data_IF_409438846496
#
_entry.id   IF_409438846496
#
_cell.length_a   1.000
_cell.length_b   1.000
_cell.length_c   1.000
_cell.angle_alpha   90.00
_cell.angle_beta   90.00
_cell.angle_gamma   90.00
#
_symmetry.space_group_name_H-M   'P 1'
#
loop_
_entity.id
_entity.type
_entity.pdbx_description
1 polymer ?
#
# COMPACT_ATOMS: atom_id res chain seq x y z
N UNK A 1 -6.62 -18.51 -1.57
CA UNK A 1 -7.44 -17.34 -0.69
C UNK A 1 -7.36 -16.43 0.65
N UNK A 2 -7.14 -17.30 1.61
CA UNK A 2 -6.95 -17.00 2.92
C UNK A 2 -6.09 -16.54 3.47
N UNK A 3 -4.78 -16.91 2.89
CA UNK A 3 -3.79 -16.15 2.95
C UNK A 3 -2.79 -14.89 2.71
N UNK A 4 -3.92 -14.57 1.37
CA UNK A 4 -3.33 -13.51 0.75
C UNK A 4 -4.18 -11.95 1.86
N UNK A 5 -4.93 -12.63 2.44
CA UNK A 5 -6.50 -11.68 2.95
C UNK A 5 -5.24 -11.36 4.24
N UNK A 6 -4.52 -12.28 4.85
CA UNK A 6 -3.56 -12.12 6.08
C UNK A 6 -2.37 -11.18 5.77
N UNK A 7 -1.82 -11.47 4.49
CA UNK A 7 -1.01 -10.35 3.66
C UNK A 7 -1.22 -8.83 3.82
N UNK A 8 -2.36 -9.09 3.11
CA UNK A 8 -3.00 -7.45 2.98
C UNK A 8 -3.46 -6.50 5.01
N UNK A 9 -3.75 -7.70 5.69
CA UNK A 9 -4.12 -7.08 6.48
C UNK A 9 -2.45 -6.58 7.64
N UNK A 10 -1.40 -7.90 7.16
CA UNK A 10 -0.12 -6.85 7.81
C UNK A 10 0.21 -5.83 7.25
N UNK A 11 -0.13 -6.03 5.93
CA UNK A 11 0.38 -4.40 4.74
C UNK A 11 -0.05 -2.96 5.86
N UNK A 12 -1.48 -3.25 5.67
CA UNK A 12 -2.29 -2.06 5.95
C UNK A 12 -1.72 -2.13 7.96
N UNK A 13 -1.47 -3.14 8.96
CA UNK A 13 -1.04 -2.97 10.18
C UNK A 13 -0.11 -2.25 10.15
N UNK A 14 0.95 -2.69 9.07
CA UNK A 14 2.53 -1.78 8.89
C UNK A 14 2.29 -0.47 8.51
N UNK A 15 1.07 -0.29 7.65
CA UNK A 15 1.20 1.17 7.31
C UNK A 15 0.76 1.93 8.20
N UNK A 16 0.34 1.57 8.96
CA UNK A 16 -0.21 2.83 10.20
C UNK A 16 0.80 2.34 10.94
N UNK A 17 1.88 1.70 11.39
CA UNK A 17 2.99 1.62 12.65
C UNK A 17 3.77 2.71 11.90
N UNK A 18 3.86 2.17 10.66
CA UNK A 18 5.07 2.65 10.17
C UNK A 18 4.80 3.15 8.38
N UNK A 19 4.23 3.74 8.22
CA UNK A 19 3.23 3.90 6.74
C UNK A 19 4.59 3.99 5.27
N UNK A 20 5.80 3.80 5.60
CA UNK A 20 6.73 3.65 4.27
C UNK A 20 7.04 2.39 4.36
N UNK A 21 6.65 1.47 5.29
CA UNK A 21 6.80 0.00 5.27
C UNK A 21 5.75 -0.90 4.89
N UNK A 22 4.70 -0.04 4.87
CA UNK A 22 3.87 -0.97 4.38
C UNK A 22 3.73 -1.05 3.21
N UNK A 23 4.27 0.35 2.45
CA UNK A 23 3.89 0.48 0.90
C UNK A 23 5.51 0.02 0.38
N UNK A 24 6.58 0.29 1.26
CA UNK A 24 7.98 -0.69 0.76
C UNK A 24 7.54 -1.49 0.28
N UNK A 25 6.63 -2.70 0.86
CA UNK A 25 6.36 -4.43 1.09
C UNK A 25 5.59 -4.64 -0.77
N UNK A 26 4.82 -3.84 -0.30
CA UNK A 26 3.65 -3.73 -1.57
C UNK A 26 4.44 -3.39 -2.87
N UNK A 27 5.77 -2.21 -2.77
CA UNK A 27 5.49 -2.11 -3.72
C UNK A 27 7.52 -1.96 -4.34
N UNK A 28 8.29 -2.11 -3.31
CA UNK A 28 9.55 -2.25 -2.46
C UNK A 28 10.05 -1.04 -2.31
N UNK A 29 11.57 -1.04 -2.70
CA UNK A 29 12.20 0.00 -2.54
C UNK A 29 11.84 1.27 -2.97
N UNK A 30 12.23 1.28 -4.11
CA UNK A 30 12.40 2.02 -5.61
C UNK A 30 10.83 2.58 -5.99
N UNK A 31 9.76 2.34 -5.63
CA UNK A 31 8.66 3.15 -6.14
C UNK A 31 8.59 4.47 -5.75
N UNK A 32 7.66 5.18 -7.19
CA UNK A 32 7.97 6.33 -6.65
C UNK A 32 6.78 6.67 -5.77
N UNK A 33 5.56 5.48 -4.74
CA UNK A 33 5.02 5.21 -4.15
C UNK A 33 5.58 5.74 -2.62
N UNK A 34 6.72 4.39 -2.69
CA UNK A 34 7.62 5.04 -1.33
C UNK A 34 7.82 6.03 -1.24
N UNK A 35 9.05 6.89 -2.13
CA UNK A 35 9.10 8.17 -2.16
C UNK A 35 8.29 9.20 -1.85
N UNK A 36 7.30 9.02 -2.41
CA UNK A 36 5.67 10.04 -1.75
C UNK A 36 5.33 9.81 -0.19
N UNK A 37 5.26 8.64 -0.24
CA UNK A 37 5.08 7.95 1.25
C UNK A 37 5.70 8.73 2.31
N UNK A 38 7.58 8.64 1.91
CA UNK A 38 8.37 8.67 2.64
C UNK A 38 8.59 10.49 3.01
N UNK A 39 8.15 11.28 1.78
CA UNK A 39 8.39 12.68 1.58
C UNK A 39 7.30 12.99 2.58
N UNK A 40 6.02 12.44 2.42
CA UNK A 40 4.89 13.34 3.68
C UNK A 40 5.03 13.00 4.74
N UNK A 41 5.39 11.68 5.00
CA UNK A 41 5.91 11.61 6.74
C UNK A 41 6.67 12.59 7.16
N UNK A 42 7.64 13.04 5.84
CA UNK A 42 8.50 13.95 7.12
C UNK A 42 8.25 15.30 6.87
N UNK A 43 7.18 15.55 6.05
CA UNK A 43 6.44 16.90 6.04
C UNK A 43 4.92 16.80 7.13
N UNK A 44 4.55 15.63 7.39
CA UNK A 44 3.54 14.92 8.39
C UNK A 44 3.94 13.77 8.64
N UNK A 45 3.28 13.70 9.83
CA UNK A 45 3.36 11.63 9.87
C UNK A 45 1.87 11.20 9.31
N UNK A 46 0.76 12.05 9.81
CA UNK A 46 -0.60 12.18 9.43
C UNK A 46 -0.74 11.74 7.77
N UNK A 47 -0.39 12.90 7.18
CA UNK A 47 -0.64 12.76 5.29
C UNK A 47 0.41 11.53 4.94
N UNK A 48 1.26 11.06 5.51
CA UNK A 48 1.59 9.75 5.24
C UNK A 48 1.17 8.44 5.69
N UNK A 49 0.62 8.59 6.37
CA UNK A 49 -0.27 7.33 6.57
C UNK A 49 -1.79 7.21 5.90
N UNK A 50 -2.42 8.50 5.70
CA UNK A 50 -3.48 8.12 4.97
C UNK A 50 -3.22 7.94 3.41
N UNK A 51 -2.17 8.56 2.69
CA UNK A 51 -1.57 8.79 1.80
C UNK A 51 -1.09 6.81 1.80
N UNK A 52 -0.50 6.19 2.42
CA UNK A 52 -0.23 4.64 2.52
C UNK A 52 -1.10 3.70 2.36
N UNK A 53 -2.47 4.30 3.53
CA UNK A 53 -3.51 3.67 3.71
C UNK A 53 -4.77 3.77 1.79
N UNK A 54 -4.71 4.54 1.41
CA UNK A 54 -5.15 4.93 0.23
C UNK A 54 -4.61 4.45 -0.69
N UNK A 55 -3.62 3.78 -1.24
CA UNK A 55 -2.28 3.28 -2.12
C UNK A 55 -2.71 1.93 -1.69
N UNK A 56 -2.79 1.52 -0.90
CA UNK A 56 -3.08 0.36 -0.36
C UNK A 56 -4.40 -0.68 -0.62
N UNK A 57 -5.12 0.77 -0.88
CA UNK A 57 -6.77 0.04 -0.75
C UNK A 57 -7.23 0.63 -2.18
N UNK A 58 -6.71 1.21 -2.56
CA UNK A 58 -6.87 1.97 -4.50
C UNK A 58 -5.90 0.97 -4.94
N UNK A 59 -5.27 0.87 -5.09
CA UNK A 59 -4.03 0.30 -6.16
C UNK A 59 -4.21 -1.43 -5.90
N UNK A 60 -4.44 -1.62 -4.86
CA UNK A 60 -4.94 -2.69 -4.86
C UNK A 60 -6.54 -3.44 -5.66
N UNK A 61 -7.03 -2.21 -5.81
CA UNK A 61 -8.43 -3.04 -6.38
C UNK A 61 -8.26 -2.84 -8.02
N UNK A 62 -7.69 -2.12 -8.68
CA UNK A 62 -6.95 -2.54 -10.00
C UNK A 62 -6.30 -3.57 -10.57
N UNK A 63 -5.77 -3.87 -9.80
CA UNK A 63 -5.09 -5.75 -9.19
C UNK A 63 -5.78 -6.86 -9.36
N UNK A 64 -7.03 -6.43 -9.23
CA UNK A 64 -8.25 -7.58 -9.13
C UNK A 64 -9.32 -7.08 -10.08
N UNK A 65 -9.38 -5.88 -10.58
CA UNK A 65 -9.94 -6.01 -11.61
C UNK A 65 -9.47 -6.65 -13.16
N UNK A 66 -8.15 -6.28 -13.37
CA UNK A 66 -7.50 -6.90 -14.25
C UNK A 66 -7.53 -8.60 -13.89
N UNK A 67 -7.32 -9.22 -13.07
CA UNK A 67 -7.50 -10.80 -13.22
C UNK A 67 -8.84 -11.43 -13.34
N UNK A 68 -9.96 -10.09 -13.46
CA UNK A 68 -11.03 -10.78 -13.78
C UNK A 68 -11.68 -10.51 -15.52
N UNK A 69 -10.66 -9.61 -15.92
CA UNK A 69 -11.23 -9.24 -17.59
C UNK A 69 -9.96 -10.14 -17.94
N UNK A 70 -9.16 -10.76 -18.04
CA UNK A 70 -8.38 -12.03 -18.26
C UNK A 70 -8.70 -12.89 -18.18
N UNK A 71 -9.99 -13.27 -17.42
CA UNK A 71 -10.53 -14.48 -17.24
C UNK A 71 -12.48 -14.63 -17.59
N UNK A 72 -12.29 -13.42 -18.26
CA UNK A 72 -13.64 -13.44 -19.32
C UNK A 72 -13.51 -13.83 -20.80
#
# INVERSE_FOLDING_TARGET
MASGRCCTFLEILLAIILPPLGVFLRFGCCSMEFCICLLLTILGYVPGIIYAVYVLVALDSDQYQREYHTLA
#
